data_IF_430030858592
#
_entry.id   IF_430030858592
#
_cell.length_a   1.000
_cell.length_b   1.000
_cell.length_c   1.000
_cell.angle_alpha   90.00
_cell.angle_beta   90.00
_cell.angle_gamma   90.00
#
_symmetry.space_group_name_H-M   'P 1'
#
loop_
_entity.id
_entity.type
_entity.pdbx_description
1 polymer ?
#
# COMPACT_ATOMS: atom_id res chain seq x y z
N UNK A 1 18.86 21.17 1.25
CA UNK A 1 18.47 21.39 2.40
C UNK A 1 17.07 20.23 2.42
N UNK A 2 16.55 19.96 3.74
CA UNK A 2 15.09 18.86 4.01
C UNK A 2 14.44 19.23 3.15
N UNK A 3 13.77 20.88 3.12
CA UNK A 3 13.18 20.88 2.35
C UNK A 3 12.71 21.06 0.54
N UNK A 4 14.34 20.32 0.30
CA UNK A 4 14.35 20.15 -0.73
C UNK A 4 14.06 18.82 -1.57
N UNK A 5 14.02 18.31 -0.43
CA UNK A 5 13.88 16.42 -0.60
C UNK A 5 12.87 15.91 -0.90
N UNK A 6 12.49 15.23 -1.77
CA UNK A 6 11.06 14.64 -1.78
C UNK A 6 11.15 12.87 -2.30
N UNK A 7 9.96 12.94 -1.36
CA UNK A 7 9.64 11.16 -1.28
C UNK A 7 8.57 10.92 -0.96
N UNK A 8 8.21 9.56 -0.70
CA UNK A 8 6.98 8.70 0.01
C UNK A 8 8.01 8.00 1.24
N UNK A 9 6.47 8.06 2.34
CA UNK A 9 6.76 6.65 3.32
C UNK A 9 5.46 6.08 3.17
N UNK A 10 5.91 4.53 2.96
CA UNK A 10 4.78 3.59 3.30
C UNK A 10 4.64 3.20 4.92
N UNK A 11 3.76 4.01 5.19
CA UNK A 11 3.56 4.07 7.08
C UNK A 11 1.73 3.46 7.20
N UNK A 12 1.56 2.86 5.93
CA UNK A 12 0.17 2.83 6.19
C UNK A 12 -0.46 1.44 7.39
N UNK A 13 -0.45 1.93 8.66
CA UNK A 13 -0.51 0.90 9.56
C UNK A 13 -2.00 -0.24 9.65
N UNK A 14 -2.87 0.43 9.07
CA UNK A 14 -4.46 0.24 8.97
C UNK A 14 -4.36 -1.06 7.64
N UNK A 15 -3.76 -0.95 6.80
CA UNK A 15 -3.92 -2.42 5.94
C UNK A 15 -2.60 -3.51 6.51
N UNK A 16 -1.56 -3.12 7.28
CA UNK A 16 -1.54 -4.06 7.91
C UNK A 16 -1.96 -4.67 9.10
N UNK A 17 -2.75 -4.38 9.98
CA UNK A 17 -4.20 -5.24 10.46
C UNK A 17 -4.59 -5.94 9.99
N UNK A 18 -5.26 -5.31 8.45
CA UNK A 18 -6.24 -5.80 7.95
C UNK A 18 -6.07 -6.66 7.06
N UNK A 19 -4.69 -7.01 5.87
CA UNK A 19 -4.33 -7.83 5.26
C UNK A 19 -3.31 -8.64 5.48
N UNK A 20 -1.94 -7.82 5.85
CA UNK A 20 -0.81 -8.07 5.38
C UNK A 20 0.07 -8.65 6.16
N UNK A 21 -0.53 -8.18 7.93
CA UNK A 21 0.31 -8.87 8.80
C UNK A 21 1.16 -8.65 9.94
N UNK A 22 2.15 -7.61 9.38
CA UNK A 22 3.40 -6.85 9.38
C UNK A 22 3.36 -5.37 10.57
N UNK A 23 2.48 -5.76 11.69
CA UNK A 23 2.60 -4.98 13.00
C UNK A 23 3.26 -4.97 13.92
N UNK A 24 3.62 -4.17 14.99
CA UNK A 24 3.93 -4.37 16.39
C UNK A 24 3.45 -3.95 17.04
N UNK A 25 2.72 -2.76 17.58
CA UNK A 25 2.19 -1.89 18.35
C UNK A 25 0.34 -2.52 18.12
N UNK A 26 -0.55 -2.29 19.12
CA UNK A 26 -1.79 -1.71 19.02
C UNK A 26 -1.87 -0.36 18.26
N UNK A 27 -3.36 -0.23 17.61
CA UNK A 27 -3.86 0.30 16.73
C UNK A 27 -3.55 2.10 16.80
N UNK A 28 -4.04 2.15 18.26
CA UNK A 28 -4.36 3.56 18.81
C UNK A 28 -2.20 4.18 18.87
N UNK A 29 -1.52 3.47 19.72
CA UNK A 29 -0.38 3.94 19.20
C UNK A 29 0.08 4.27 18.10
N UNK A 30 0.10 3.69 16.78
CA UNK A 30 0.19 3.52 15.60
C UNK A 30 -0.14 4.78 14.75
N UNK A 31 -1.30 4.61 14.79
CA UNK A 31 -2.14 6.12 14.81
C UNK A 31 -1.49 7.28 14.87
N UNK A 32 -0.92 7.33 15.96
CA UNK A 32 -0.32 8.48 16.62
C UNK A 32 0.93 8.63 16.10
N UNK A 33 1.94 7.35 15.76
CA UNK A 33 2.97 7.85 15.33
C UNK A 33 2.73 8.17 13.71
N UNK A 34 1.66 8.05 12.93
CA UNK A 34 1.31 8.87 11.70
C UNK A 34 1.15 9.87 11.87
N UNK A 35 0.29 10.49 12.63
CA UNK A 35 -0.04 11.66 12.99
C UNK A 35 1.02 12.38 13.05
N UNK A 36 1.84 12.31 13.75
CA UNK A 36 3.34 12.95 14.09
C UNK A 36 4.07 13.16 13.38
N UNK A 37 4.18 11.72 12.21
CA UNK A 37 4.52 12.30 10.50
C UNK A 37 4.04 12.98 10.08
N UNK A 38 2.87 13.25 10.04
CA UNK A 38 2.24 13.96 9.34
C UNK A 38 2.83 15.54 9.89
N UNK A 39 2.44 16.13 11.05
CA UNK A 39 2.89 17.19 11.49
C UNK A 39 4.26 17.36 11.40
N UNK A 40 5.17 16.57 11.78
CA UNK A 40 6.56 16.55 11.56
C UNK A 40 7.42 17.01 10.03
N UNK A 41 6.95 16.55 8.60
CA UNK A 41 6.79 16.48 7.58
C UNK A 41 6.20 17.14 6.88
N UNK A 42 5.42 17.74 7.34
CA UNK A 42 4.76 19.24 7.04
C UNK A 42 5.55 20.61 7.49
N UNK A 43 6.72 20.84 8.39
CA UNK A 43 7.04 21.84 9.03
C UNK A 43 8.62 21.89 8.11
N UNK A 44 9.03 20.35 7.55
CA UNK A 44 10.55 20.09 7.77
C UNK A 44 10.95 19.94 6.33
N UNK A 45 10.20 18.77 6.04
CA UNK A 45 10.09 18.14 4.11
C UNK A 45 8.48 18.47 3.89
N UNK A 46 8.56 19.58 3.26
CA UNK A 46 6.76 20.04 2.84
C UNK A 46 6.74 19.42 1.41
N UNK A 47 7.53 18.74 0.92
CA UNK A 47 7.85 18.15 -0.83
C UNK A 47 7.68 16.20 -0.49
N UNK A 48 7.76 15.83 0.85
CA UNK A 48 7.11 14.68 1.27
C UNK A 48 6.08 13.93 0.69
N UNK A 49 5.69 12.85 0.41
CA UNK A 49 4.29 12.01 0.90
C UNK A 49 4.25 11.10 2.14
N UNK A 50 3.54 11.96 2.58
CA UNK A 50 3.59 11.54 4.32
C UNK A 50 2.86 10.43 5.00
N UNK A 51 2.52 9.66 3.85
CA UNK A 51 1.70 8.31 3.95
C UNK A 51 1.62 7.71 2.13
N UNK A 52 1.72 6.49 2.50
CA UNK A 52 1.07 5.61 0.90
C UNK A 52 -0.13 4.83 1.81
N UNK A 53 -1.63 5.46 1.28
CA UNK A 53 -2.39 4.49 1.85
C UNK A 53 -2.77 3.53 0.61
N UNK A 54 -2.83 1.84 1.24
CA UNK A 54 -2.67 1.29 0.06
C UNK A 54 -3.74 0.42 0.51
N UNK A 55 -4.11 0.17 -0.79
CA UNK A 55 -5.33 -0.84 -1.49
C UNK A 55 -4.68 -2.61 -2.12
N UNK A 56 -3.51 -1.87 -2.20
CA UNK A 56 -2.65 -2.90 -3.13
C UNK A 56 -2.87 -4.50 -2.24
N UNK A 57 -2.43 -3.99 -1.13
CA UNK A 57 -2.21 -5.63 0.08
C UNK A 57 -4.31 -6.02 0.09
N UNK A 58 -4.77 -5.42 0.27
CA UNK A 58 -5.83 -6.27 0.45
C UNK A 58 -6.18 -6.75 -0.95
N UNK A 59 -5.94 -5.85 -1.88
CA UNK A 59 -6.69 -6.38 -3.51
C UNK A 59 -5.87 -7.98 -3.62
N UNK A 60 -4.33 -7.96 -3.06
CA UNK A 60 -3.21 -9.39 -3.27
C UNK A 60 -3.71 -10.18 -2.15
N UNK A 61 -4.69 -10.19 -0.97
CA UNK A 61 -5.27 -10.84 -0.43
C UNK A 61 -6.77 -11.38 -0.72
N UNK A 62 -6.86 -11.11 -1.48
CA UNK A 62 -8.03 -11.85 -2.43
C UNK A 62 -9.45 -10.57 -2.09
N UNK A 63 -9.44 -9.17 -1.71
CA UNK A 63 -10.68 -8.73 -1.77
C UNK A 63 -11.07 -8.50 -3.32
N UNK A 64 -12.42 -7.84 -3.55
CA UNK A 64 -12.43 -7.06 -4.55
C UNK A 64 -12.29 -6.27 -5.12
N UNK A 65 -12.42 -5.34 -6.39
CA UNK A 65 -12.45 -4.07 -6.98
C UNK A 65 -13.39 -2.99 -6.01
N UNK A 66 -14.25 -3.24 -6.19
CA UNK A 66 -14.82 -2.44 -4.98
C UNK A 66 -14.74 -2.32 -3.32
N UNK A 67 -13.97 -3.77 -3.02
CA UNK A 67 -13.64 -3.55 -1.35
C UNK A 67 -12.26 -2.78 -1.13
N UNK A 68 -11.70 -3.45 -2.63
CA UNK A 68 -10.37 -2.52 -2.49
C UNK A 68 -10.52 -1.06 -2.34
N UNK A 69 -11.05 -0.59 -2.84
CA UNK A 69 -11.26 1.32 -3.49
C UNK A 69 -12.16 1.51 -1.70
N UNK A 70 -13.43 0.68 -1.66
CA UNK A 70 -14.00 1.24 0.12
C UNK A 70 -13.24 0.94 1.08
N UNK A 71 -12.37 0.08 1.20
CA UNK A 71 -11.52 -0.02 2.68
C UNK A 71 -10.07 0.78 2.90
N UNK A 72 -9.30 0.95 1.44
CA UNK A 72 -8.51 2.01 0.80
C UNK A 72 -8.94 3.30 1.96
N UNK A 73 -10.15 3.94 1.14
CA UNK A 73 -10.83 5.13 1.16
C UNK A 73 -11.76 5.19 3.10
N UNK A 74 -11.93 4.30 3.31
CA UNK A 74 -12.34 4.28 4.47
C UNK A 74 -10.78 4.48 5.69
N UNK A 75 -9.62 4.03 5.42
CA UNK A 75 -8.51 4.03 5.83
C UNK A 75 -7.91 5.43 5.58
N UNK A 76 -8.47 6.09 4.61
CA UNK A 76 -7.79 7.00 4.51
C UNK A 76 -8.40 7.86 5.16
N UNK A 77 -9.82 8.18 5.17
CA UNK A 77 -11.19 8.97 6.57
C UNK A 77 -10.67 8.67 7.60
N UNK A 78 -10.30 7.55 8.05
CA UNK A 78 -9.28 7.14 9.34
C UNK A 78 -7.61 8.06 9.68
N UNK A 79 -7.10 8.13 8.64
CA UNK A 79 -5.87 9.08 8.65
C UNK A 79 -6.17 10.32 9.03
N UNK A 80 -6.99 11.06 7.63
CA UNK A 80 -7.38 12.52 7.86
C UNK A 80 -8.28 12.77 9.10
N UNK A 81 -8.78 12.26 9.73
CA UNK A 81 -9.90 12.35 10.87
C UNK A 81 -9.13 12.56 12.30
N UNK A 82 -7.71 11.74 12.38
CA UNK A 82 -6.83 11.43 13.26
C UNK A 82 -6.25 12.74 12.95
N UNK A 83 -5.95 12.80 12.19
CA UNK A 83 -4.80 14.41 11.41
C UNK A 83 -5.88 15.99 12.36
N UNK A 84 -6.50 15.62 11.46
CA UNK A 84 -7.68 16.91 12.27
C UNK A 84 -8.24 17.07 13.62
N UNK A 85 -8.59 15.92 14.49
CA UNK A 85 -8.52 15.63 16.02
C UNK A 85 -6.81 16.15 16.68
N UNK A 86 -5.77 15.58 15.95
CA UNK A 86 -4.49 16.12 16.08
C UNK A 86 -4.57 18.08 16.22
N UNK A 87 -5.10 18.28 15.67
CA UNK A 87 -4.94 20.01 15.17
C UNK A 87 -4.52 20.36 14.09
N UNK A 88 -4.20 19.24 12.82
CA UNK A 88 -3.99 20.04 11.54
C UNK A 88 -5.18 20.24 11.08
N UNK A 89 -4.95 21.50 10.35
CA UNK A 89 -6.23 21.78 9.24
C UNK A 89 -5.57 21.57 8.24
N UNK A 90 -6.72 20.40 7.81
CA UNK A 90 -6.85 19.40 6.68
C UNK A 90 -6.00 20.03 5.00
N UNK A 91 -6.28 21.15 4.74
CA UNK A 91 -5.56 21.68 3.47
C UNK A 91 -4.32 21.95 3.73
N UNK A 92 -3.81 22.03 5.11
CA UNK A 92 -1.90 21.78 5.08
C UNK A 92 -1.33 20.41 5.05
N UNK A 93 -2.11 19.21 4.59
CA UNK A 93 -1.07 18.21 5.05
C UNK A 93 -2.16 17.02 3.98
N UNK A 94 -3.62 17.11 3.94
CA UNK A 94 -3.55 16.78 2.44
C UNK A 94 -3.08 16.53 1.17
N UNK A 95 -2.83 17.65 0.53
CA UNK A 95 -2.17 18.04 -0.51
C UNK A 95 -0.80 16.71 -0.75
N UNK A 96 -0.32 16.17 0.18
CA UNK A 96 0.74 15.18 0.54
C UNK A 96 0.06 13.88 0.47
N UNK A 97 -0.98 13.71 0.76
CA UNK A 97 -1.49 12.18 0.75
C UNK A 97 -1.56 11.54 -0.02
N UNK A 98 -0.95 10.27 -0.53
CA UNK A 98 -0.44 9.55 -1.69
C UNK A 98 -1.44 8.08 -1.36
N UNK A 99 -1.56 7.79 -2.69
CA UNK A 99 -2.12 6.19 -2.31
C UNK A 99 -1.72 4.77 -3.33
N UNK A 100 -1.70 3.96 -3.15
CA UNK A 100 -1.06 2.59 -3.16
C UNK A 100 -2.32 1.78 -3.84
N UNK A 101 -2.55 1.66 -5.25
CA UNK A 101 -3.68 0.61 -5.52
C UNK A 101 -3.10 -0.84 -6.28
N UNK A 102 -3.70 -1.77 -6.40
CA UNK A 102 -3.97 -3.20 -7.45
C UNK A 102 -3.71 -2.81 -8.65
N UNK A 103 -3.07 -3.21 -10.19
CA UNK A 103 -4.08 -3.06 -11.15
C UNK A 103 -4.40 -4.63 -11.53
N UNK A 104 -5.58 -5.19 -11.53
CA UNK A 104 -5.31 -6.50 -11.75
C UNK A 104 -6.03 -6.96 -13.18
N UNK A 105 -6.51 -8.38 -13.64
CA UNK A 105 -6.71 -8.93 -15.02
C UNK A 105 -7.88 -8.30 -15.88
N UNK A 106 -8.85 -7.69 -15.05
CA UNK A 106 -10.11 -7.10 -15.70
C UNK A 106 -9.69 -5.70 -16.13
N UNK A 107 -9.46 -5.73 -17.70
CA UNK A 107 -8.76 -4.15 -17.74
C UNK A 107 -10.44 -3.39 -17.64
N UNK A 108 -11.02 -3.57 -17.74
CA UNK A 108 -12.71 -2.48 -17.66
C UNK A 108 -12.71 -2.57 -16.34
N UNK A 109 -13.06 -3.08 -15.90
CA UNK A 109 -13.51 -3.32 -14.38
C UNK A 109 -12.01 -2.16 -13.80
N UNK A 110 -10.50 -2.34 -13.53
CA UNK A 110 -9.49 -1.77 -13.09
C UNK A 110 -9.51 -0.25 -13.25
N UNK A 111 -9.96 0.44 -14.81
CA UNK A 111 -9.98 1.47 -15.24
C UNK A 111 -10.68 2.14 -14.46
N UNK A 112 -12.08 1.51 -14.48
CA UNK A 112 -13.58 1.94 -13.97
C UNK A 112 -12.94 2.34 -12.36
N UNK A 113 -12.40 1.28 -11.83
CA UNK A 113 -12.01 1.39 -10.15
C UNK A 113 -11.18 2.49 -9.92
N UNK A 114 -10.22 3.05 -10.97
CA UNK A 114 -9.67 4.43 -10.62
C UNK A 114 -10.14 5.35 -10.12
N UNK A 115 -11.31 5.48 -11.67
CA UNK A 115 -12.04 6.48 -11.68
C UNK A 115 -12.86 6.39 -10.46
N UNK A 116 -13.71 5.40 -10.32
CA UNK A 116 -14.05 5.92 -8.84
C UNK A 116 -13.64 5.90 -7.86
N UNK A 117 -12.60 5.65 -7.68
CA UNK A 117 -11.77 5.90 -6.29
C UNK A 117 -11.47 7.58 -6.34
N UNK A 118 -11.17 8.17 -7.76
CA UNK A 118 -10.64 9.52 -7.40
C UNK A 118 -12.16 10.08 -7.42
N UNK A 119 -13.22 10.11 -7.83
CA UNK A 119 -14.75 10.75 -7.65
C UNK A 119 -14.66 10.72 -6.15
N UNK A 120 -15.01 9.21 -5.81
CA UNK A 120 -15.01 9.14 -3.81
C UNK A 120 -14.62 10.04 -2.81
N UNK A 121 -13.22 10.08 -3.60
CA UNK A 121 -12.13 10.42 -2.81
C UNK A 121 -12.25 12.17 -2.84
N UNK A 122 -12.81 12.98 -3.95
CA UNK A 122 -12.72 14.15 -4.00
C UNK A 122 -14.19 14.16 -3.13
N UNK A 123 -15.24 13.45 -3.46
CA UNK A 123 -16.97 13.73 -2.54
C UNK A 123 -16.26 13.98 -1.10
N UNK A 124 -15.75 12.95 -0.40
CA UNK A 124 -15.03 12.76 0.83
C UNK A 124 -14.13 13.84 1.30
N UNK A 125 -13.52 14.07 0.87
CA UNK A 125 -12.50 15.50 1.42
C UNK A 125 -13.41 16.51 1.44
N UNK A 126 -14.13 16.89 0.20
CA UNK A 126 -14.90 18.43 0.18
C UNK A 126 -16.45 17.98 1.27
N UNK A 127 -16.99 17.17 1.32
CA UNK A 127 -18.25 16.92 2.00
C UNK A 127 -17.74 16.60 3.44
N UNK A 128 -17.27 15.61 3.90
CA UNK A 128 -16.88 15.39 4.90
C UNK A 128 -15.59 16.28 5.87
N UNK A 129 -14.61 16.55 5.18
CA UNK A 129 -13.58 17.54 5.55
C UNK A 129 -13.68 19.20 5.42
N UNK A 130 -14.53 19.23 4.66
CA UNK A 130 -14.44 20.81 3.92
C UNK A 130 -13.33 21.14 3.51
N UNK A 131 -12.41 20.64 2.81
CA UNK A 131 -11.33 20.38 2.19
C UNK A 131 -11.48 21.45 0.87
N UNK A 132 -10.30 22.61 0.72
CA UNK A 132 -10.89 23.92 0.18
C UNK A 132 -9.81 24.10 -1.32
N UNK A 133 -8.60 23.84 -0.60
CA UNK A 133 -7.56 23.35 -1.55
C UNK A 133 -7.83 22.05 -2.76
N UNK A 134 -8.12 22.66 -4.02
CA UNK A 134 -8.49 21.44 -5.03
C UNK A 134 -7.50 20.30 -4.87
N UNK A 135 -5.88 20.23 -4.60
CA UNK A 135 -4.88 19.36 -4.50
C UNK A 135 -5.16 18.75 -3.14
N UNK A 136 -5.99 19.03 -2.03
CA UNK A 136 -6.64 18.20 -1.72
C UNK A 136 -7.33 17.11 -1.93
N UNK A 137 -8.09 17.35 -2.39
CA UNK A 137 -9.70 16.84 -3.38
C UNK A 137 -8.45 15.55 -4.42
N UNK A 138 -7.73 15.40 -4.68
CA UNK A 138 -6.84 14.94 -5.61
C UNK A 138 -6.26 13.65 -5.40
N UNK A 139 -6.69 12.68 -5.69
CA UNK A 139 -6.13 11.31 -5.33
C UNK A 139 -5.19 10.85 -6.18
N UNK A 140 -4.18 11.35 -5.60
CA UNK A 140 -2.48 10.74 -6.62
C UNK A 140 -2.26 8.57 -6.07
N UNK A 141 -2.10 8.27 -6.88
CA UNK A 141 -1.58 7.10 -6.84
C UNK A 141 -0.11 6.52 -7.23
N UNK A 142 -0.10 5.59 -6.66
CA UNK A 142 1.28 4.35 -7.32
C UNK A 142 0.22 3.37 -7.66
N UNK A 143 0.20 2.81 -8.76
CA UNK A 143 -0.64 1.81 -8.92
C UNK A 143 0.53 0.33 -9.39
N UNK A 144 0.98 -1.00 -8.56
CA UNK A 144 1.64 -1.88 -8.74
C UNK A 144 0.94 -3.04 -9.76
N UNK A 145 1.48 -3.98 -10.66
CA UNK A 145 0.37 -4.77 -11.42
C UNK A 145 -0.14 -6.39 -9.89
N UNK A 146 -0.98 -6.68 -10.15
CA UNK A 146 -1.67 -7.75 -9.48
C UNK A 146 -0.27 -8.68 -9.65
N UNK A 147 0.41 -9.16 -7.95
CA UNK A 147 1.05 -10.25 -8.13
C UNK A 147 0.47 -11.23 -8.13
N UNK A 148 -0.88 -11.98 -7.41
CA UNK A 148 -1.59 -12.76 -6.79
C UNK A 148 -1.94 -13.23 -7.98
N UNK A 149 -1.74 -12.96 -9.48
CA UNK A 149 -2.78 -13.18 -10.75
C UNK A 149 -1.38 -13.94 -11.28
N UNK A 150 -0.26 -13.74 -10.89
CA UNK A 150 0.81 -14.08 -11.59
C UNK A 150 1.28 -15.68 -11.32
N UNK A 151 1.17 -16.77 -12.24
CA UNK A 151 1.31 -18.17 -12.07
C UNK A 151 2.72 -18.88 -11.88
N UNK A 152 2.90 -19.85 -11.02
CA UNK A 152 4.44 -20.79 -11.68
C UNK A 152 4.24 -21.25 -12.90
N UNK A 153 2.78 -21.94 -13.14
CA UNK A 153 2.57 -22.38 -14.48
C UNK A 153 2.91 -21.63 -15.69
N UNK A 154 3.79 -21.62 -16.66
CA UNK A 154 3.63 -21.08 -17.53
C UNK A 154 3.96 -19.98 -17.50
N UNK A 155 4.98 -19.84 -16.85
CA UNK A 155 5.51 -18.08 -16.28
C UNK A 155 5.77 -16.87 -17.61
N UNK A 156 5.78 -17.30 -18.64
CA UNK A 156 5.90 -16.13 -19.73
C UNK A 156 4.76 -15.64 -19.80
N UNK A 157 3.43 -16.50 -19.47
CA UNK A 157 2.23 -15.93 -19.74
C UNK A 157 1.87 -15.35 -19.04
N UNK A 158 2.77 -14.65 -17.90
CA UNK A 158 2.54 -13.66 -16.80
C UNK A 158 3.28 -12.42 -17.20
N UNK A 159 4.17 -12.00 -18.39
CA UNK A 159 4.12 -10.92 -19.26
C UNK A 159 2.97 -10.38 -19.82
N UNK A 160 2.26 -11.02 -20.38
CA UNK A 160 1.34 -10.93 -20.61
C UNK A 160 -0.09 -10.39 -19.83
N UNK A 161 -0.04 -11.02 -18.86
CA UNK A 161 -0.96 -10.76 -17.96
C UNK A 161 -0.29 -9.13 -17.61
N UNK A 162 1.01 -8.74 -17.26
CA UNK A 162 1.22 -7.88 -16.22
C UNK A 162 1.31 -6.89 -17.61
N UNK A 163 1.10 -7.22 -18.57
CA UNK A 163 0.84 -6.26 -19.81
C UNK A 163 -0.35 -5.52 -19.72
N UNK A 164 -1.31 -6.68 -19.88
CA UNK A 164 -2.55 -6.11 -19.51
C UNK A 164 -3.26 -5.39 -18.00
N UNK A 165 -2.56 -5.54 -17.17
CA UNK A 165 -2.53 -4.89 -15.89
C UNK A 165 -2.23 -3.38 -16.07
N UNK A 166 -1.07 -3.40 -16.67
CA UNK A 166 -0.09 -1.95 -16.85
C UNK A 166 -0.56 -1.28 -17.34
N UNK A 167 -1.38 -1.96 -18.65
CA UNK A 167 -2.28 -1.31 -19.66
C UNK A 167 -3.42 -0.45 -18.95
N UNK A 168 -4.19 -1.25 -17.80
CA UNK A 168 -5.50 -0.96 -16.86
C UNK A 168 -4.88 -0.01 -15.66
N UNK A 169 -3.62 0.10 -15.43
CA UNK A 169 -3.44 1.33 -14.83
C UNK A 169 -2.98 2.51 -15.46
N UNK A 170 -2.36 2.70 -16.49
CA UNK A 170 -2.15 3.76 -17.24
C UNK A 170 -3.42 4.51 -17.65
N UNK A 171 -4.59 3.77 -18.41
CA UNK A 171 -5.85 4.07 -18.83
C UNK A 171 -6.82 4.27 -17.72
N UNK A 172 -5.89 3.74 -15.98
CA UNK A 172 -6.92 4.64 -15.24
C UNK A 172 -6.14 5.48 -14.83
N UNK A 173 -5.18 6.17 -15.29
CA UNK A 173 -4.39 7.53 -15.09
C UNK A 173 -3.56 7.45 -13.64
N UNK A 174 -2.96 6.09 -13.47
CA UNK A 174 -1.66 6.47 -12.66
C UNK A 174 -0.73 7.38 -12.49
N UNK A 175 -0.10 8.29 -11.26
CA UNK A 175 0.55 8.57 -11.45
C UNK A 175 2.40 7.93 -11.56
N UNK A 176 2.44 6.96 -10.97
CA UNK A 176 3.30 6.48 -11.13
C UNK A 176 3.49 4.62 -10.98
N UNK A 177 3.82 3.61 -11.72
CA UNK A 177 3.80 2.58 -12.26
C UNK A 177 4.73 1.37 -11.59
N UNK A 178 4.40 -0.11 -10.99
CA UNK A 178 5.27 -1.14 -11.26
C UNK A 178 4.94 -2.03 -11.92
N UNK A 179 5.48 -2.72 -12.34
CA UNK A 179 5.16 -3.89 -13.27
C UNK A 179 5.97 -5.19 -12.47
N UNK A 180 5.01 -6.20 -12.19
CA UNK A 180 5.99 -7.27 -11.48
C UNK A 180 7.21 -8.07 -12.18
N UNK A 181 7.72 -9.05 -12.11
CA UNK A 181 8.33 -9.56 -12.86
C UNK A 181 7.66 -10.86 -13.28
N UNK A 182 7.78 -11.94 -14.18
CA UNK A 182 7.57 -12.57 -14.82
C UNK A 182 7.28 -14.09 -13.74
N UNK A 183 8.36 -14.06 -13.40
CA UNK A 183 8.80 -14.89 -12.36
C UNK A 183 8.66 -14.71 -10.61
N UNK A 184 7.33 -14.04 -10.52
CA UNK A 184 7.05 -13.35 -9.33
C UNK A 184 6.12 -14.87 -8.64
N UNK A 185 5.97 -15.51 -8.86
CA UNK A 185 4.66 -16.69 -8.31
C UNK A 185 6.44 -17.71 -8.16
N UNK A 186 7.49 -17.84 -8.32
CA UNK A 186 8.39 -18.70 -8.22
C UNK A 186 9.49 -18.40 -7.29
N UNK A 187 10.52 -16.85 -7.10
CA UNK A 187 10.81 -16.35 -6.77
C UNK A 187 11.15 -15.12 -6.39
N UNK A 188 12.15 -14.17 -6.06
CA UNK A 188 12.59 -13.14 -6.52
C UNK A 188 13.12 -12.62 -7.71
N UNK A 189 13.13 -11.86 -8.58
CA UNK A 189 13.16 -11.54 -9.64
C UNK A 189 14.19 -11.99 -9.99
N UNK A 190 14.72 -12.82 -11.39
CA UNK A 190 16.26 -12.54 -12.03
C UNK A 190 16.38 -11.09 -12.25
N UNK A 191 17.39 -11.08 -12.99
CA UNK A 191 18.05 -9.75 -13.88
C UNK A 191 17.28 -9.77 -15.40
N UNK A 192 17.10 -10.83 -15.62
CA UNK A 192 16.30 -11.56 -17.21
C UNK A 192 15.02 -10.63 -17.09
N UNK A 193 14.30 -11.46 -16.38
CA UNK A 193 12.62 -11.09 -15.89
C UNK A 193 12.74 -9.55 -15.39
N UNK A 194 13.41 -8.74 -14.44
CA UNK A 194 13.63 -7.67 -14.36
C UNK A 194 13.67 -6.63 -15.19
N UNK A 195 14.22 -6.89 -16.58
CA UNK A 195 14.38 -6.30 -17.47
C UNK A 195 13.39 -6.40 -18.67
N UNK A 196 13.09 -7.78 -18.21
CA UNK A 196 11.59 -7.13 -18.78
C UNK A 196 10.45 -6.86 -18.63
N UNK A 197 10.39 -6.89 -17.02
CA UNK A 197 8.75 -6.23 -16.64
C UNK A 197 9.27 -4.40 -16.79
N UNK A 198 10.61 -3.77 -16.95
CA UNK A 198 10.91 -2.42 -17.18
C UNK A 198 10.79 -2.28 -18.82
N UNK A 199 10.71 -3.19 -19.28
CA UNK A 199 11.01 -3.00 -21.05
C UNK A 199 9.08 -2.77 -21.19
N UNK A 200 8.50 -3.95 -20.41
CA UNK A 200 7.02 -3.95 -20.52
C UNK A 200 6.84 -2.40 -20.22
N UNK A 201 6.74 -1.40 -19.78
CA UNK A 201 6.29 -0.16 -19.27
C UNK A 201 7.05 0.81 -20.53
N UNK A 202 7.53 0.53 -20.62
CA UNK A 202 8.56 1.42 -21.95
C UNK A 202 7.77 0.91 -23.11
N UNK A 203 7.56 -0.45 -23.69
CA UNK A 203 6.70 -0.21 -24.62
C UNK A 203 5.27 0.43 -24.58
N UNK A 204 4.57 0.32 -23.70
CA UNK A 204 3.49 0.95 -23.29
C UNK A 204 3.72 2.58 -23.34
N UNK A 205 4.55 2.95 -22.74
CA UNK A 205 4.82 4.69 -23.06
C UNK A 205 5.49 4.78 -24.47
N UNK A 206 6.20 4.10 -25.56
CA UNK A 206 6.39 4.60 -26.59
C UNK A 206 6.06 3.87 -27.59
N UNK A 207 5.44 2.76 -28.00
CA UNK A 207 5.21 2.59 -28.80
C UNK A 207 3.62 1.86 -28.72
N UNK A 208 2.40 2.39 -28.13
CA UNK A 208 1.15 2.02 -28.09
C UNK A 208 0.66 3.14 -28.15
N UNK A 209 0.95 4.32 -27.74
CA UNK A 209 0.11 5.76 -28.20
C UNK A 209 -0.76 5.87 -26.64
N UNK A 210 -0.64 4.82 -25.94
CA UNK A 210 -1.70 5.01 -24.68
C UNK A 210 -1.19 6.40 -23.76
N UNK A 211 -0.22 7.00 -23.84
CA UNK A 211 0.28 8.21 -23.16
C UNK A 211 0.07 9.50 -23.85
N UNK A 212 -0.36 9.51 -25.41
CA UNK A 212 -0.43 10.78 -25.90
C UNK A 212 -1.60 11.50 -25.57
N UNK A 213 -2.85 10.56 -24.77
CA UNK A 213 -3.94 11.16 -24.31
C UNK A 213 -4.62 11.23 -23.41
N UNK A 214 -5.39 11.97 -22.71
CA UNK A 214 -6.14 11.43 -21.44
C UNK A 214 -7.57 10.68 -21.61
N UNK A 215 -8.04 10.18 -20.28
CA UNK A 215 -8.81 9.35 -20.52
C UNK A 215 -9.26 9.42 -21.39
N UNK A 216 -8.78 8.43 -22.58
CA UNK A 216 -9.25 7.50 -23.46
C UNK A 216 -10.41 6.94 -23.36
N UNK A 217 -11.04 6.63 -22.14
CA UNK A 217 -12.07 5.74 -22.73
C UNK A 217 -13.19 6.17 -21.45
N UNK A 218 -13.16 7.89 -21.29
CA UNK A 218 -14.08 8.81 -21.18
C UNK A 218 -15.44 8.57 -21.97
N UNK A 219 -16.68 8.58 -21.54
CA UNK A 219 -17.98 8.49 -22.37
C UNK A 219 -17.95 6.95 -22.58
N UNK A 220 -17.53 6.14 -22.85
CA UNK A 220 -17.48 4.56 -22.81
C UNK A 220 -18.64 4.96 -22.06
N UNK A 221 -20.01 4.08 -22.76
CA UNK A 221 -21.33 3.85 -21.79
C UNK A 221 -20.87 2.41 -21.02
N UNK A 222 -19.89 1.67 -20.95
CA UNK A 222 -19.47 0.59 -20.12
C UNK A 222 -18.43 0.92 -19.03
N UNK A 223 -17.78 1.88 -19.18
CA UNK A 223 -16.93 2.37 -18.07
C UNK A 223 -17.36 3.25 -17.38
N UNK A 224 -18.79 4.09 -17.93
CA UNK A 224 -19.07 5.23 -17.25
C UNK A 224 -20.24 4.47 -16.15
N UNK A 225 -20.78 3.27 -16.54
CA UNK A 225 -21.65 2.68 -16.00
C UNK A 225 -20.84 1.94 -14.91
N UNK A 226 -19.94 1.00 -14.93
CA UNK A 226 -18.80 0.29 -13.73
C UNK A 226 -18.44 1.84 -12.75
N UNK A 227 -17.84 2.23 -13.34
CA UNK A 227 -17.31 3.46 -12.38
C UNK A 227 -18.63 4.05 -11.41
N UNK A 228 -19.55 4.23 -11.69
CA UNK A 228 -21.09 4.32 -10.56
C UNK A 228 -21.15 3.29 -9.85
N UNK A 229 -21.08 1.97 -10.76
CA UNK A 229 -21.73 1.06 -9.64
C UNK A 229 -20.43 0.67 -8.45
N UNK A 230 -19.38 0.79 -9.16
CA UNK A 230 -18.38 0.84 -8.05
C UNK A 230 -18.47 1.75 -6.96
N UNK A 231 -18.88 2.73 -7.30
CA UNK A 231 -18.69 4.23 -6.24
C UNK A 231 -19.82 4.16 -5.46
N UNK A 232 -20.67 3.30 -6.53
CA UNK A 232 -21.89 3.39 -5.31
C UNK A 232 -21.76 2.22 -4.46
N UNK A 233 -21.25 1.05 -4.51
CA UNK A 233 -20.98 -0.23 -3.82
C UNK A 233 -19.62 0.55 -2.94
N UNK A 234 -19.01 0.86 -3.60
CA UNK A 234 -18.42 1.66 -2.34
C UNK A 234 -18.32 2.38 -1.37
N UNK A 235 -18.92 3.23 -1.62
CA UNK A 235 -19.92 4.02 -0.28
C UNK A 235 -21.02 2.98 0.61
N UNK A 236 -21.62 2.43 0.24
CA UNK A 236 -22.12 1.25 1.04
C UNK A 236 -21.41 0.49 2.09
N UNK A 237 -20.13 0.09 1.11
CA UNK A 237 -19.38 -0.45 2.58
C UNK A 237 -18.66 0.52 3.62
N UNK A 238 -18.00 2.19 3.17
CA UNK A 238 -17.77 3.22 3.51
C UNK A 238 -18.48 3.62 5.44
N UNK A 239 -19.77 3.73 4.78
CA UNK A 239 -20.98 3.92 5.55
C UNK A 239 -21.20 3.04 6.58
N UNK A 240 -21.01 1.23 5.95
CA UNK A 240 -21.16 0.35 7.12
C UNK A 240 -19.77 0.44 8.18
N UNK A 241 -18.69 1.00 7.73
CA UNK A 241 -17.53 1.13 8.35
C UNK A 241 -17.85 2.11 9.36
N UNK A 242 -18.25 3.11 8.90
CA UNK A 242 -18.34 4.54 9.61
C UNK A 242 -19.53 4.27 11.37
N UNK A 243 -20.68 3.01 10.67
CA UNK A 243 -21.57 2.41 11.83
C UNK A 243 -20.95 1.59 12.30
N UNK A 244 -19.85 1.02 12.47
CA UNK A 244 -18.99 0.50 12.96
C UNK A 244 -18.13 1.05 13.98
N UNK A 245 -17.85 2.04 13.62
CA UNK A 245 -16.88 3.15 14.27
C UNK A 245 -15.78 3.18 14.05
N UNK A 246 -15.44 3.35 12.57
CA UNK A 246 -14.59 3.44 12.06
C UNK A 246 -13.77 2.43 11.40
N UNK A 247 -12.71 2.77 10.45
CA UNK A 247 -11.54 1.86 9.91
C UNK A 247 -11.06 0.79 11.35
N UNK A 248 -10.57 1.49 12.29
CA UNK A 248 -10.09 0.87 13.25
C UNK A 248 -11.19 -0.26 13.83
N UNK A 249 -12.05 0.47 14.71
CA UNK A 249 -13.31 -0.54 15.13
C UNK A 249 -13.69 -1.63 14.00
N UNK A 250 -13.65 -1.45 12.88
CA UNK A 250 -13.97 -2.05 11.76
C UNK A 250 -13.12 -3.52 11.07
N UNK A 251 -11.94 -3.46 11.79
CA UNK A 251 -10.89 -3.87 11.19
C UNK A 251 -11.22 -5.45 10.81
N UNK A 252 -11.97 -6.25 11.95
CA UNK A 252 -12.22 -8.14 12.10
C UNK A 252 -13.41 -7.90 11.08
N UNK A 253 -14.14 -6.69 10.66
CA UNK A 253 -15.35 -7.20 9.25
C UNK A 253 -14.48 -6.69 8.02
N UNK A 254 -13.78 -5.91 7.96
CA UNK A 254 -12.91 -5.85 6.51
C UNK A 254 -12.60 -7.28 6.43
N UNK A 255 -11.38 -7.87 7.30
CA UNK A 255 -10.71 -9.12 7.22
C UNK A 255 -11.82 -10.04 6.98
N UNK A 256 -12.85 -10.25 7.50
CA UNK A 256 -14.32 -11.16 6.68
C UNK A 256 -14.47 -11.17 5.35
N UNK A 257 -14.77 -9.88 5.58
CA UNK A 257 -15.35 -9.85 3.77
C UNK A 257 -13.93 -9.77 2.56
N UNK A 258 -12.95 -9.20 2.90
CA UNK A 258 -11.56 -10.08 2.43
C UNK A 258 -11.52 -12.04 2.20
N UNK A 259 -11.71 -12.51 3.30
CA UNK A 259 -11.41 -13.78 3.35
C UNK A 259 -12.72 -14.81 2.78
N UNK A 260 -14.26 -13.69 2.62
CA UNK A 260 -15.32 -14.18 2.06
C UNK A 260 -14.93 -14.36 0.18
N UNK A 261 -14.19 -13.02 0.34
CA UNK A 261 -14.43 -12.77 -1.23
C UNK A 261 -13.32 -13.75 -1.62
N UNK A 262 -12.04 -14.01 -1.08
CA UNK A 262 -10.73 -14.51 -1.66
C UNK A 262 -11.71 -15.83 -1.68
N UNK A 263 -12.44 -16.47 -0.47
CA UNK A 263 -13.06 -18.02 -1.04
C UNK A 263 -13.65 -17.94 -1.80
N UNK A 264 -14.59 -17.26 -1.89
CA UNK A 264 -15.54 -17.32 -3.26
C UNK A 264 -14.96 -17.68 -4.60
N UNK A 265 -13.80 -16.56 -4.98
CA UNK A 265 -12.71 -16.65 -6.07
C UNK A 265 -12.02 -17.85 -6.35
N UNK A 266 -11.40 -18.61 -4.92
CA UNK A 266 -10.88 -19.57 -5.41
C UNK A 266 -12.02 -21.03 -5.56
N UNK A 267 -13.34 -21.10 -5.05
CA UNK A 267 -14.48 -21.75 -5.56
C UNK A 267 -14.37 -21.43 -7.07
N UNK A 268 -14.33 -20.39 -7.41
CA UNK A 268 -14.87 -20.47 -8.89
C UNK A 268 -13.61 -20.97 -9.80
N UNK A 269 -12.15 -20.82 -9.30
CA UNK A 269 -11.09 -21.57 -9.90
C UNK A 269 -11.31 -23.00 -9.97
N UNK A 270 -12.17 -23.53 -8.61
CA UNK A 270 -11.83 -24.99 -8.90
C UNK A 270 -13.35 -25.47 -9.22
N UNK A 271 -14.36 -24.73 -9.54
CA UNK A 271 -15.32 -25.24 -10.29
C UNK A 271 -14.84 -24.84 -11.85
N UNK A 272 -14.38 -24.35 -12.26
CA UNK A 272 -13.47 -23.75 -13.86
C UNK A 272 -14.94 -22.88 -13.92
N UNK A 273 -15.47 -22.16 -13.24
CA UNK A 273 -16.45 -20.88 -13.59
C UNK A 273 -15.58 -20.04 -14.01
N UNK A 274 -14.30 -20.07 -13.08
CA UNK A 274 -13.17 -18.76 -13.41
C UNK A 274 -11.81 -19.64 -14.54
N UNK A 275 -11.69 -19.29 -15.29
CA UNK A 275 -10.55 -19.95 -16.19
C UNK A 275 -9.08 -19.01 -15.75
N UNK A 276 -8.33 -19.94 -15.64
CA UNK A 276 -7.06 -19.13 -15.18
C UNK A 276 -5.76 -20.10 -16.37
N UNK A 277 -5.76 -19.65 -17.27
CA UNK A 277 -4.63 -20.01 -18.16
C UNK A 277 -3.58 -20.45 -17.63
N UNK A 278 -3.65 -21.96 -18.02
CA UNK A 278 -2.38 -23.13 -17.38
C UNK A 278 -2.04 -23.63 -15.80
N UNK A 279 -3.19 -23.19 -15.67
CA UNK A 279 -3.71 -23.60 -14.11
C UNK A 279 -4.71 -24.41 -13.83
N UNK A 280 -5.84 -24.10 -14.25
CA UNK A 280 -7.34 -25.14 -14.33
C UNK A 280 -7.50 -25.55 -15.95
N UNK A 281 -7.08 -24.92 -16.64
CA UNK A 281 -7.35 -24.78 -18.19
C UNK A 281 -6.32 -24.36 -18.66
N UNK A 282 -6.00 -24.97 -20.66
CA UNK A 282 -4.81 -25.30 -21.06
C UNK A 282 -3.88 -25.31 -20.43
N UNK A 283 -3.80 -26.64 -19.50
CA UNK A 283 -2.55 -27.11 -18.68
C UNK A 283 -1.44 -27.81 -20.05
N UNK A 284 -0.58 -27.62 -19.41
CA UNK A 284 0.66 -28.09 -19.79
C UNK A 284 1.58 -29.04 -19.15
N UNK A 285 2.71 -29.86 -19.74
CA UNK A 285 3.52 -30.67 -18.81
C UNK A 285 5.01 -29.96 -18.84
N UNK A 286 5.30 -28.88 -18.78
CA UNK A 286 6.47 -28.20 -18.56
C UNK A 286 7.34 -28.35 -17.26
N UNK A 287 8.36 -28.62 -17.47
CA UNK A 287 9.47 -28.91 -16.52
C UNK A 287 9.21 -27.61 -15.89
N UNK A 288 9.43 -27.37 -14.49
CA UNK A 288 9.94 -26.50 -14.36
C UNK A 288 11.02 -25.22 -14.62
N UNK A 289 11.39 -24.09 -14.15
CA UNK A 289 12.30 -23.23 -15.17
C UNK A 289 13.22 -23.70 -14.01
N UNK A 290 14.59 -23.25 -14.56
CA UNK A 290 15.68 -24.37 -14.09
C UNK A 290 16.44 -22.88 -13.56
N UNK A 291 16.42 -21.84 -13.80
CA UNK A 291 16.89 -20.56 -13.80
C UNK A 291 16.48 -19.30 -12.79
N UNK A 292 15.63 -20.03 -11.25
CA UNK A 292 15.26 -19.01 -10.78
C UNK A 292 16.92 -18.36 -9.56
N UNK A 293 16.14 -17.04 -9.25
CA UNK A 293 17.41 -15.77 -8.33
C UNK A 293 17.44 -16.92 -6.94
N UNK A 294 18.63 -17.04 -6.43
CA UNK A 294 18.94 -17.92 -5.32
C UNK A 294 19.70 -16.64 -4.79
N UNK A 295 19.41 -17.08 -2.82
CA UNK A 295 19.96 -15.67 -2.13
C UNK A 295 21.05 -16.24 -1.87
N UNK A 296 22.36 -15.38 -1.93
CA UNK A 296 23.55 -15.68 -1.22
C UNK A 296 23.55 -15.88 0.09
N UNK A 297 23.97 -17.00 0.82
CA UNK A 297 23.30 -17.30 2.14
C UNK A 297 24.58 -16.56 2.94
N UNK A 298 26.17 -15.59 2.86
CA UNK A 298 26.71 -14.80 3.50
C UNK A 298 25.98 -13.25 3.70
N UNK A 299 25.29 -13.16 2.64
CA UNK A 299 24.91 -11.70 2.96
C UNK A 299 24.05 -11.63 4.58
N UNK A 300 23.26 -12.94 5.45
CA UNK A 300 22.88 -12.48 6.18
C UNK A 300 24.31 -12.63 7.68
N UNK A 301 25.52 -13.28 7.53
CA UNK A 301 26.55 -12.93 8.35
C UNK A 301 26.76 -12.11 7.98
N UNK A 302 27.41 -11.33 7.00
CA UNK A 302 28.00 -10.23 6.87
C UNK A 302 26.97 -8.93 7.40
N UNK A 303 25.18 -8.73 7.69
CA UNK A 303 24.73 -7.84 8.14
C UNK A 303 25.06 -8.38 9.28
N UNK A 304 24.76 -9.46 9.91
CA UNK A 304 24.87 -9.38 11.28
C UNK A 304 26.62 -8.57 11.97
N UNK A 305 27.65 -8.81 11.17
CA UNK A 305 28.95 -8.63 11.56
C UNK A 305 28.48 -7.26 11.35
N UNK A 306 27.92 -6.36 10.55
CA UNK A 306 28.20 -4.94 10.41
C UNK A 306 27.68 -4.70 11.73
N UNK A 307 25.96 -4.93 11.89
CA UNK A 307 25.78 -4.55 13.18
C UNK A 307 26.57 -5.04 14.72
N UNK A 308 26.98 -6.03 14.86
CA UNK A 308 28.06 -6.08 15.61
C UNK A 308 28.71 -5.03 15.79
N UNK A 309 29.68 -4.59 14.66
CA UNK A 309 30.46 -3.56 14.59
C UNK A 309 30.19 -2.32 14.87
N UNK A 310 29.17 -1.98 14.54
CA UNK A 310 28.18 -0.52 14.75
C UNK A 310 27.91 -0.52 16.27
N UNK A 311 27.29 -1.77 16.80
CA UNK A 311 27.34 -1.50 18.51
C UNK A 311 28.86 -1.68 19.14
N UNK A 312 29.73 -2.29 18.83
CA UNK A 312 30.97 -1.92 19.39
C UNK A 312 31.58 -0.41 19.02
N UNK A 313 31.31 0.55 18.03
CA UNK A 313 31.89 1.49 17.59
C UNK A 313 31.08 2.76 18.07
N UNK A 314 30.00 3.17 18.20
CA UNK A 314 29.34 3.68 18.70
C UNK A 314 29.28 4.25 19.93
N UNK A 315 29.17 5.80 20.19
CA UNK A 315 28.41 6.21 21.63
C UNK A 315 27.76 5.54 22.04
N UNK A 316 27.92 4.56 23.06
CA UNK A 316 26.81 4.08 23.90
C UNK A 316 26.26 4.66 24.48
N UNK A 317 26.96 5.76 25.23
CA UNK A 317 25.92 6.67 26.47
C UNK A 317 24.90 7.70 25.81
N UNK A 318 25.37 7.97 24.37
CA UNK A 318 24.46 9.35 23.43
C UNK A 318 23.57 8.58 23.22
N UNK A 319 23.59 6.48 22.13
CA UNK A 319 22.44 5.97 22.21
C UNK A 319 21.76 5.78 23.68
N UNK A 320 22.00 5.22 24.86
CA UNK A 320 21.54 4.97 25.65
C UNK A 320 20.47 6.11 26.03
N UNK A 321 20.92 7.51 26.23
CA UNK A 321 19.92 9.01 26.35
C UNK A 321 18.68 8.99 25.36
N UNK A 322 19.69 8.56 24.30
CA UNK A 322 18.38 9.35 22.94
C UNK A 322 16.77 8.17 22.98
N UNK A 323 17.34 6.88 23.34
CA UNK A 323 16.12 6.07 23.74
C UNK A 323 15.44 5.81 24.74
N UNK A 324 16.11 6.72 25.82
CA UNK A 324 15.63 6.97 27.14
C UNK A 324 15.09 8.09 26.59
N UNK A 325 15.34 9.14 25.96
CA UNK A 325 14.37 9.90 25.87
C UNK A 325 13.09 9.87 24.95
N UNK A 326 13.55 8.97 24.16
CA UNK A 326 12.37 8.56 23.39
C UNK A 326 11.18 7.63 23.76
N UNK A 327 11.59 7.01 24.93
CA UNK A 327 10.62 6.10 25.79
C UNK A 327 9.92 7.11 26.62
N UNK A 328 10.57 8.36 27.04
CA UNK A 328 10.04 9.21 28.21
C UNK A 328 8.95 10.02 27.20
N UNK A 329 9.23 10.48 26.12
CA UNK A 329 8.62 10.98 24.84
C UNK A 329 7.40 10.38 24.88
N UNK A 330 7.49 8.78 24.19
CA UNK A 330 6.31 7.80 23.98
C UNK A 330 5.15 7.87 25.42
N UNK A 331 5.16 8.09 26.51
CA UNK A 331 4.72 7.89 27.58
C UNK A 331 4.04 9.32 27.60
N UNK A 332 4.27 10.46 27.32
CA UNK A 332 3.84 12.10 26.81
C UNK A 332 3.05 12.02 25.52
N UNK A 333 2.83 12.95 25.03
CA UNK A 333 2.13 14.04 24.33
C UNK A 333 2.80 14.42 23.08
N UNK A 334 4.12 14.72 23.04
CA UNK A 334 5.41 14.88 22.32
C UNK A 334 5.38 14.55 21.44
N UNK A 335 5.66 14.99 19.81
CA UNK A 335 5.95 14.32 19.01
C UNK A 335 7.01 13.23 18.88
N UNK A 336 7.17 12.46 18.40
CA UNK A 336 8.03 11.84 18.89
C UNK A 336 9.38 11.45 17.48
N UNK A 337 8.61 12.23 16.38
CA UNK A 337 9.73 12.60 14.93
C UNK A 337 11.07 12.84 15.30
N UNK A 338 11.08 14.40 15.92
CA UNK A 338 12.42 14.44 16.45
C UNK A 338 13.56 13.53 17.45
N UNK A 339 12.81 13.00 18.30
CA UNK A 339 13.30 11.98 19.07
C UNK A 339 13.46 11.06 18.34
N UNK A 340 13.08 10.31 17.38
CA UNK A 340 13.18 9.59 16.59
C UNK A 340 14.88 9.87 15.27
N UNK A 341 14.62 10.99 15.18
CA UNK A 341 15.82 11.39 14.48
C UNK A 341 16.87 11.61 15.27
N UNK A 342 17.03 11.73 16.36
CA UNK A 342 17.93 11.89 17.63
C UNK A 342 18.69 10.64 17.79
N UNK A 343 17.54 9.64 17.48
CA UNK A 343 18.03 7.91 18.36
C UNK A 343 19.08 7.73 16.92
N UNK A 344 18.23 7.58 15.67
CA UNK A 344 18.86 7.49 14.40
C UNK A 344 20.45 8.01 14.08
N UNK A 345 20.25 8.76 14.62
CA UNK A 345 21.70 9.71 14.53
C UNK A 345 22.62 9.32 15.56
N UNK A 346 22.12 9.00 16.68
CA UNK A 346 23.12 8.17 17.83
C UNK A 346 23.22 6.78 17.44
N UNK A 347 23.01 6.29 16.23
CA UNK A 347 23.20 4.93 15.83
C UNK A 347 22.47 3.80 16.64
N UNK A 348 21.16 3.96 16.57
CA UNK A 348 20.38 3.10 17.81
C UNK A 348 20.17 1.90 16.39
N UNK A 349 19.45 1.00 16.75
CA UNK A 349 19.26 0.33 15.07
C UNK A 349 17.97 0.67 15.79
N UNK A 350 16.71 -0.02 14.55
CA UNK A 350 15.56 -0.60 14.64
C UNK A 350 15.15 -0.83 15.38
N UNK A 351 15.90 -2.13 16.20
CA UNK A 351 15.30 -3.14 17.08
C UNK A 351 14.68 -2.49 18.25
N UNK A 352 16.49 -1.92 18.50
CA UNK A 352 16.48 -1.21 19.71
C UNK A 352 15.24 0.16 20.26
N UNK A 353 15.28 0.65 18.90
CA UNK A 353 13.98 1.47 19.20
C UNK A 353 12.60 1.30 19.37
N UNK A 354 12.25 0.09 18.38
CA UNK A 354 11.13 -0.77 18.43
C UNK A 354 10.70 -1.17 19.99
N UNK A 355 12.03 -1.88 20.44
CA UNK A 355 11.85 -2.38 21.82
C UNK A 355 11.29 -1.44 22.85
N UNK A 356 11.96 0.02 22.91
CA UNK A 356 11.63 0.76 23.89
C UNK A 356 10.14 1.03 23.50
N UNK A 357 10.03 1.35 22.73
CA UNK A 357 8.17 1.80 21.93
C UNK A 357 7.47 1.05 22.34
N UNK A 358 8.02 -0.50 22.30
CA UNK A 358 7.19 -2.17 22.80
C UNK A 358 6.81 -1.90 24.11
N UNK A 359 8.06 -1.00 24.98
CA UNK A 359 7.80 -1.30 26.43
C UNK A 359 6.86 -0.20 27.13
N UNK A 360 6.43 0.70 25.98
CA UNK A 360 5.44 2.01 26.43
C UNK A 360 4.07 1.62 25.62
N UNK A 361 4.20 0.62 24.40
CA UNK A 361 2.51 1.28 23.93
C UNK A 361 2.06 -0.80 23.87
N UNK A 362 2.84 -1.43 24.11
CA UNK A 362 2.57 -2.95 24.05
C UNK A 362 2.98 -3.42 22.75
N UNK A 363 2.08 -4.81 22.33
CA UNK A 363 2.11 -5.48 21.67
C UNK A 363 0.79 -5.74 21.23
N UNK A 364 0.42 -5.70 19.68
CA UNK A 364 -0.43 -5.97 19.24
C UNK A 364 -1.13 -7.84 19.03
N UNK A 365 -2.12 -7.48 19.83
CA UNK A 365 -2.79 -9.08 19.98
C UNK A 365 -3.85 -9.41 18.73
N UNK A 366 -3.82 -9.97 17.59
CA UNK A 366 -4.92 -10.22 16.74
C UNK A 366 -6.07 -11.15 17.41
N UNK A 367 -7.20 -10.65 17.21
CA UNK A 367 -8.39 -11.02 17.60
C UNK A 367 -8.49 -12.47 16.54
N UNK A 368 -8.33 -13.48 17.57
CA UNK A 368 -8.99 -14.61 16.52
C UNK A 368 -10.11 -14.56 16.19
N UNK A 369 -10.26 -14.68 15.09
CA UNK A 369 -11.82 -14.68 14.36
C UNK A 369 -12.03 -15.36 13.49
N UNK A 370 -12.33 -16.76 14.38
CA UNK A 370 -13.01 -17.68 13.10
C UNK A 370 -14.30 -17.82 12.71
#
# INVERSE_FOLDING_TARGET
MLADVAGTVQNDILKEYIARGTYIFPPTPSMRLVTDVFAWCRQHVPRWNTISISGYHMREAGSTAVQEVAFTLANAVAYVQAAVEAGLDVDSFAPQLSFFFNAHNDLIEEVAKFRAARRLWARLMRERFHARDPRSMMLRFHAQTAGSMLTAQQPENNIVRVTVQALAAVLGGCQSLHTNSMDEALALPTERAVRIALRTQQVLAFESGVADTVDPLGGSFAVERLTRDIEGEADVYIRKIDELGGSVAAIGYMQREIQDAAFRWQREVEDKTRVVVGVNDFVTDDPPPGNLFQLDAGVGEALAERLARLRRTRDADRAARALDALEAGARGRANLMPLLVEAVDASTTLGEICERLRAVFGVHQPSVTF
#
